data_IF_745384116161
#
_entry.id   IF_745384116161
#
_cell.length_a   1.000
_cell.length_b   1.000
_cell.length_c   1.000
_cell.angle_alpha   90.00
_cell.angle_beta   90.00
_cell.angle_gamma   90.00
#
_symmetry.space_group_name_H-M   'P 1'
#
loop_
_entity.id
_entity.type
_entity.pdbx_description
1 polymer ?
#
# COMPACT_ATOMS: atom_id res chain seq x y z
N UNK A 1 5.66 -6.35 25.99
CA UNK A 1 4.58 -5.26 25.29
C UNK A 1 4.34 -4.28 26.16
N UNK A 2 4.67 -3.11 26.04
CA UNK A 2 4.30 -1.38 26.32
C UNK A 2 3.37 -0.78 25.72
N UNK A 3 2.19 -0.54 26.12
CA UNK A 3 1.14 0.71 25.24
C UNK A 3 1.02 1.50 25.81
N UNK A 4 1.20 2.43 25.17
CA UNK A 4 1.04 3.78 25.32
C UNK A 4 0.22 5.11 24.49
N UNK A 5 -0.97 5.17 25.04
CA UNK A 5 -2.15 5.91 24.69
C UNK A 5 -1.88 7.50 24.41
N UNK A 6 -1.65 7.85 23.32
CA UNK A 6 -1.63 9.37 23.50
C UNK A 6 -2.93 9.90 22.80
N UNK A 7 -3.31 10.71 23.33
CA UNK A 7 -4.76 11.55 22.70
C UNK A 7 -4.28 12.59 22.48
N UNK A 8 -5.05 12.84 21.20
CA UNK A 8 -5.00 14.78 21.33
C UNK A 8 -6.40 15.03 20.42
N UNK A 9 -6.89 16.18 20.51
CA UNK A 9 -8.10 16.71 20.11
C UNK A 9 -9.00 16.00 19.15
N UNK A 10 -8.44 15.43 17.97
CA UNK A 10 -9.21 14.80 17.12
C UNK A 10 -8.45 13.59 16.08
N UNK A 11 -7.12 13.26 17.11
CA UNK A 11 -6.16 12.01 17.17
C UNK A 11 -6.23 11.10 18.10
N UNK A 12 -5.92 9.75 17.88
CA UNK A 12 -5.68 8.90 18.99
C UNK A 12 -4.60 8.16 18.35
N UNK A 13 -3.67 8.23 19.12
CA UNK A 13 -2.64 7.54 18.94
C UNK A 13 -2.11 6.14 20.01
N UNK A 14 -1.76 5.15 19.21
CA UNK A 14 -1.43 4.13 20.23
C UNK A 14 0.32 3.76 19.85
N UNK A 15 1.16 3.72 20.54
CA UNK A 15 2.51 3.01 20.07
C UNK A 15 2.52 1.98 21.22
N UNK A 16 2.92 1.30 19.93
CA UNK A 16 3.34 -0.47 20.54
C UNK A 16 4.81 -0.41 20.83
N UNK A 17 5.25 -0.80 21.95
CA UNK A 17 6.51 -1.57 21.65
C UNK A 17 7.17 -2.79 22.15
N UNK A 18 7.34 -3.02 20.92
CA UNK A 18 7.62 -4.92 20.95
C UNK A 18 9.56 -5.12 21.33
N UNK A 19 9.48 -5.49 22.27
CA UNK A 19 10.69 -5.65 23.14
C UNK A 19 11.04 -7.02 22.41
N UNK A 20 12.54 -7.29 21.93
CA UNK A 20 13.09 -8.77 21.51
C UNK A 20 13.07 -9.43 22.80
N UNK A 21 13.12 -11.08 22.69
CA UNK A 21 12.52 -11.63 23.98
C UNK A 21 12.41 -13.43 23.77
N UNK A 22 13.10 -14.29 24.48
CA UNK A 22 13.53 -15.15 23.96
C UNK A 22 12.25 -16.15 23.36
N UNK A 23 11.46 -15.95 23.39
CA UNK A 23 10.36 -16.85 23.14
C UNK A 23 9.58 -16.01 21.54
N UNK A 24 9.82 -14.84 20.93
CA UNK A 24 9.37 -13.74 19.99
C UNK A 24 10.91 -13.95 19.47
N UNK A 25 10.61 -14.93 18.08
CA UNK A 25 11.82 -14.47 17.26
C UNK A 25 11.82 -13.19 16.45
N UNK A 26 12.45 -12.28 16.98
CA UNK A 26 12.20 -10.63 16.44
C UNK A 26 14.05 -10.44 16.70
N UNK A 27 14.93 -10.30 15.74
CA UNK A 27 15.90 -9.64 15.41
C UNK A 27 16.22 -8.46 16.19
N UNK A 28 15.33 -8.11 16.82
CA UNK A 28 15.72 -5.94 17.58
C UNK A 28 14.43 -5.89 18.22
N UNK A 29 14.55 -4.82 19.00
CA UNK A 29 12.77 -4.58 19.76
C UNK A 29 12.59 -3.11 18.38
N UNK A 30 11.46 -3.43 18.50
CA UNK A 30 9.92 -2.83 17.25
C UNK A 30 8.96 -2.11 18.01
N UNK A 31 9.26 -0.40 17.40
CA UNK A 31 8.12 0.44 17.78
C UNK A 31 7.19 0.92 16.77
N UNK A 32 5.74 0.29 16.96
CA UNK A 32 4.37 0.73 16.02
C UNK A 32 4.16 1.97 16.38
N UNK A 33 3.49 3.16 15.83
CA UNK A 33 2.13 4.00 16.41
C UNK A 33 1.15 3.43 15.01
N UNK A 34 0.47 3.39 15.72
CA UNK A 34 -0.93 3.41 14.90
C UNK A 34 -2.20 4.53 15.73
N UNK A 35 -1.80 5.53 14.08
CA UNK A 35 -2.50 6.65 14.28
C UNK A 35 -3.75 6.60 14.24
N UNK A 36 -4.93 6.90 14.68
CA UNK A 36 -6.52 6.65 13.99
C UNK A 36 -6.87 8.62 14.28
N UNK A 37 -7.06 8.73 13.19
CA UNK A 37 -7.63 10.23 13.00
C UNK A 37 -8.58 10.44 11.89
N UNK A 38 -9.26 11.34 11.81
CA UNK A 38 -10.32 11.31 10.64
C UNK A 38 -9.50 11.78 9.26
N UNK A 39 -10.44 11.58 8.17
CA UNK A 39 -9.22 11.42 7.13
C UNK A 39 -8.95 12.71 6.68
N UNK A 40 -7.54 12.92 6.32
CA UNK A 40 -6.77 13.73 6.06
C UNK A 40 -6.22 14.93 7.03
N UNK A 41 -5.85 14.13 8.04
CA UNK A 41 -4.61 14.40 8.66
C UNK A 41 -3.62 13.48 8.48
N UNK A 42 -2.93 14.35 8.44
CA UNK A 42 -1.57 13.93 7.96
C UNK A 42 -0.68 14.40 9.50
N UNK A 43 0.27 14.21 10.08
CA UNK A 43 1.41 14.47 10.83
C UNK A 43 2.30 15.11 10.37
N UNK A 44 2.74 16.35 11.23
CA UNK A 44 3.91 17.04 10.57
C UNK A 44 5.06 15.97 10.65
N UNK A 45 5.35 14.88 11.43
CA UNK A 45 6.06 14.09 11.20
C UNK A 45 6.34 13.80 9.52
N UNK A 46 7.93 13.82 9.03
CA UNK A 46 8.15 13.37 7.86
C UNK A 46 8.46 12.36 7.69
N UNK A 47 7.44 11.63 6.51
CA UNK A 47 7.26 10.63 6.55
C UNK A 47 5.84 9.35 6.22
N UNK A 48 5.23 10.33 6.71
CA UNK A 48 3.31 9.74 6.46
C UNK A 48 3.65 9.81 4.71
N UNK A 49 3.59 8.61 4.37
CA UNK A 49 3.07 8.24 2.50
C UNK A 49 1.02 8.36 2.66
N UNK A 50 1.34 8.60 1.59
CA UNK A 50 -0.45 9.31 1.43
C UNK A 50 -0.92 8.45 0.05
N UNK A 51 -1.69 7.86 0.00
CA UNK A 51 -2.64 7.16 -1.13
C UNK A 51 -3.23 7.93 -1.98
N UNK A 52 -3.29 8.05 -2.92
CA UNK A 52 -4.42 9.06 -3.73
C UNK A 52 -4.54 8.76 -5.26
N UNK A 53 -6.00 8.70 -5.26
CA UNK A 53 -6.59 8.58 -7.43
C UNK A 53 -6.50 9.72 -7.65
N UNK A 54 -5.92 9.75 -8.54
CA UNK A 54 -6.23 10.51 -10.21
C UNK A 54 -6.96 10.16 -11.27
N UNK A 55 -7.46 11.12 -11.99
CA UNK A 55 -7.88 10.98 -12.88
C UNK A 55 -6.82 10.88 -14.15
N UNK A 56 -7.24 10.97 -15.42
CA UNK A 56 -6.49 10.98 -16.77
C UNK A 56 -6.00 12.15 -16.60
N UNK A 57 -6.20 13.42 -16.20
CA UNK A 57 -6.07 15.05 -15.88
C UNK A 57 -4.89 15.11 -15.18
N UNK A 58 -4.97 14.17 -14.42
CA UNK A 58 -3.47 14.01 -13.15
C UNK A 58 -4.29 14.87 -12.08
N UNK A 59 -5.87 15.17 -11.73
CA UNK A 59 -6.81 16.06 -10.09
C UNK A 59 -6.99 14.55 -9.74
N UNK A 60 -6.69 14.95 -8.25
CA UNK A 60 -7.72 14.05 -7.15
C UNK A 60 -8.88 13.59 -7.28
N UNK A 61 -9.37 12.38 -7.40
CA UNK A 61 -10.39 11.84 -7.22
C UNK A 61 -10.73 11.37 -5.71
N UNK A 62 -12.05 11.75 -5.40
CA UNK A 62 -12.73 10.68 -4.18
C UNK A 62 -13.72 9.50 -4.33
N UNK A 63 -13.83 9.43 -5.75
CA UNK A 63 -14.60 8.54 -6.32
C UNK A 63 -14.58 8.24 -7.32
N UNK A 64 -14.37 6.74 -7.32
CA UNK A 64 -13.82 6.21 -8.86
C UNK A 64 -15.16 5.39 -10.11
N UNK A 65 -14.87 5.33 -10.64
CA UNK A 65 -16.19 4.80 -11.30
C UNK A 65 -15.39 3.34 -11.70
N UNK A 66 -16.33 2.27 -11.82
CA UNK A 66 -15.73 0.85 -12.59
C UNK A 66 -15.81 1.13 -13.82
N UNK A 67 -14.47 0.33 -14.57
CA UNK A 67 -13.54 0.42 -15.55
C UNK A 67 -13.43 0.97 -16.25
N UNK A 68 -13.01 2.38 -15.24
CA UNK A 68 -12.65 3.39 -15.98
C UNK A 68 -11.15 3.44 -15.69
N UNK A 69 -10.28 3.87 -16.19
CA UNK A 69 -8.87 4.01 -15.77
C UNK A 69 -8.22 5.05 -14.31
N UNK A 70 -7.63 5.12 -13.62
CA UNK A 70 -7.34 5.70 -12.64
C UNK A 70 -5.56 5.08 -12.68
N UNK A 71 -4.37 6.73 -12.31
CA UNK A 71 -3.27 6.52 -11.32
C UNK A 71 -3.41 6.95 -10.25
N UNK A 72 -2.92 5.80 -9.35
CA UNK A 72 -2.90 5.72 -7.74
C UNK A 72 -1.57 5.77 -7.64
N UNK A 73 -1.61 6.87 -6.87
CA UNK A 73 0.02 7.59 -6.47
C UNK A 73 0.23 7.54 -4.46
N UNK A 74 1.00 6.85 -4.34
CA UNK A 74 1.95 6.78 -3.35
C UNK A 74 2.66 8.10 -3.10
N UNK A 75 2.34 8.87 -2.44
CA UNK A 75 3.26 10.31 -1.81
C UNK A 75 3.70 10.35 -0.54
N UNK A 76 4.70 10.82 -0.31
CA UNK A 76 5.78 11.19 1.38
C UNK A 76 4.55 12.50 0.86
N UNK A 77 3.94 12.97 1.84
CA UNK A 77 3.13 13.83 2.84
C UNK A 77 3.62 15.20 2.85
N UNK A 78 5.12 14.80 3.37
CA UNK A 78 6.25 16.15 3.90
C UNK A 78 7.43 15.74 3.52
N UNK A 79 7.75 15.85 2.27
CA UNK A 79 9.06 15.48 1.78
C UNK A 79 10.52 16.57 2.76
N UNK A 80 11.15 16.03 3.34
CA UNK A 80 12.25 16.74 4.19
C UNK A 80 13.57 16.03 3.29
N UNK A 81 13.22 15.53 2.06
CA UNK A 81 14.35 15.34 1.08
C UNK A 81 15.58 14.16 1.74
N UNK A 82 14.95 13.53 2.99
CA UNK A 82 16.32 12.74 3.65
C UNK A 82 16.18 11.27 3.02
N UNK A 83 14.29 11.10 2.70
CA UNK A 83 14.08 9.54 2.35
C UNK A 83 13.16 9.73 1.13
N UNK A 84 13.45 8.33 0.69
CA UNK A 84 12.81 8.04 -0.87
C UNK A 84 11.42 6.77 -0.31
N UNK A 85 10.42 6.71 -1.55
CA UNK A 85 9.23 5.51 -0.91
C UNK A 85 9.73 4.31 -1.87
N UNK A 86 9.69 3.16 -1.73
CA UNK A 86 9.23 2.03 -2.39
C UNK A 86 8.00 1.91 -2.23
N UNK A 87 6.96 1.43 -3.17
CA UNK A 87 6.04 0.49 -2.86
C UNK A 87 6.18 -1.10 -2.99
N UNK A 88 5.80 -1.57 -1.76
CA UNK A 88 6.22 -3.22 -1.48
C UNK A 88 5.49 -4.19 -2.16
N UNK A 89 3.82 -4.06 -1.62
CA UNK A 89 3.32 -4.82 -1.88
C UNK A 89 1.65 -4.25 -1.67
N UNK A 90 0.68 -4.67 -2.57
CA UNK A 90 -0.95 -4.25 -2.52
C UNK A 90 -2.28 -5.06 -2.93
N UNK A 91 -2.94 -4.60 -1.93
CA UNK A 91 -4.20 -5.62 -2.18
C UNK A 91 -5.34 -4.65 -2.05
N UNK A 92 -6.40 -5.04 -2.11
CA UNK A 92 -7.79 -4.33 -2.61
C UNK A 92 -8.35 -5.04 -1.08
N UNK A 93 -9.41 -4.96 -0.22
CA UNK A 93 -10.43 -5.34 0.33
C UNK A 93 -11.60 -4.75 0.38
N UNK A 94 -12.84 -5.98 0.84
CA UNK A 94 -13.55 -5.02 1.38
C UNK A 94 -13.93 -5.28 2.79
N UNK A 95 -15.29 -4.26 3.34
CA UNK A 95 -15.80 -4.41 4.67
C UNK A 95 -16.17 -5.98 4.81
N UNK A 96 -16.21 -7.09 4.29
CA UNK A 96 -16.36 -8.25 4.61
C UNK A 96 -15.04 -8.91 4.64
N UNK A 97 -14.23 -8.44 4.79
CA UNK A 97 -12.69 -9.02 4.62
C UNK A 97 -12.03 -9.87 2.95
N UNK A 98 -12.76 -9.55 2.26
CA UNK A 98 -12.70 -10.33 0.63
C UNK A 98 -11.80 -9.77 0.01
N UNK A 99 -10.24 -10.16 -0.48
CA UNK A 99 -9.34 -9.21 -0.31
C UNK A 99 -9.38 -9.86 -1.48
N UNK A 100 -8.24 -9.49 -2.26
CA UNK A 100 -7.40 -9.43 -3.49
C UNK A 100 -6.48 -8.73 -3.89
N UNK A 101 -4.98 -9.88 -3.67
CA UNK A 101 -3.71 -9.19 -4.03
C UNK A 101 -3.90 -8.60 -5.40
N UNK A 102 -3.08 -6.97 -5.59
CA UNK A 102 -2.67 -6.67 -6.48
C UNK A 102 -1.27 -6.44 -7.11
N UNK A 103 -0.89 -6.08 -6.19
CA UNK A 103 0.86 -6.56 -6.12
C UNK A 103 1.33 -6.92 -5.40
N UNK A 104 2.32 -7.89 -5.34
CA UNK A 104 3.28 -8.98 -5.17
C UNK A 104 4.14 -8.59 -4.02
N UNK A 105 4.61 -9.72 -3.12
CA UNK A 105 5.96 -9.05 -2.37
C UNK A 105 7.20 -8.52 -3.12
N UNK A 106 7.72 -8.75 -4.11
CA UNK A 106 8.74 -8.16 -4.72
C UNK A 106 8.16 -6.73 -5.66
N UNK A 107 6.76 -5.98 -5.39
CA UNK A 107 6.41 -5.11 -6.29
C UNK A 107 5.62 -4.86 -7.68
N UNK A 108 5.91 -6.34 -8.03
CA UNK A 108 5.14 -7.38 -9.48
C UNK A 108 3.33 -7.08 -8.85
N UNK A 109 2.78 -6.51 -10.38
CA UNK A 109 2.03 -7.07 -10.76
C UNK A 109 1.10 -8.28 -10.62
N UNK A 110 0.39 -8.62 -10.23
CA UNK A 110 -0.42 -9.86 -10.14
C UNK A 110 -0.89 -10.55 -11.55
N UNK A 111 -1.87 -9.48 -12.00
CA UNK A 111 -2.97 -9.20 -13.01
C UNK A 111 -2.18 -8.39 -13.99
N UNK A 112 -2.02 -8.58 -14.94
CA UNK A 112 -1.31 -7.27 -15.77
C UNK A 112 -2.50 -6.03 -16.03
N UNK A 113 -3.62 -6.93 -16.59
CA UNK A 113 -4.89 -6.06 -17.30
C UNK A 113 -5.59 -5.84 -15.75
N UNK A 114 -5.53 -5.46 -15.11
CA UNK A 114 -5.84 -4.63 -13.94
C UNK A 114 -5.26 -3.84 -13.49
N UNK A 115 -3.73 -3.36 -13.05
CA UNK A 115 -2.89 -2.76 -12.89
C UNK A 115 -1.10 -3.00 -12.81
N UNK A 116 -0.86 -1.69 -13.31
CA UNK A 116 0.60 -1.75 -13.58
C UNK A 116 1.70 -1.75 -12.12
N UNK A 117 3.31 -2.16 -12.21
CA UNK A 117 3.72 -1.88 -11.17
C UNK A 117 4.25 -0.55 -10.81
N UNK A 118 4.18 -0.20 -9.59
CA UNK A 118 4.55 0.98 -9.05
C UNK A 118 6.15 1.41 -9.76
N UNK A 119 6.04 2.52 -9.98
CA UNK A 119 7.17 3.41 -10.55
C UNK A 119 7.41 4.84 -9.98
N UNK A 120 8.63 4.42 -8.94
CA UNK A 120 9.37 5.51 -8.19
C UNK A 120 9.66 6.96 -9.19
N UNK A 121 9.15 7.75 -8.83
CA UNK A 121 9.45 9.27 -9.23
C UNK A 121 11.09 9.58 -8.88
N UNK A 122 11.08 10.22 -10.16
CA UNK A 122 13.22 10.74 -10.24
C UNK A 122 13.51 11.08 -8.63
N UNK A 123 12.67 11.95 -7.78
CA UNK A 123 12.86 12.51 -6.88
C UNK A 123 13.03 11.23 -5.78
N UNK A 124 12.49 10.16 -5.85
CA UNK A 124 11.75 9.12 -4.69
C UNK A 124 11.14 9.37 -3.74
N UNK A 125 10.13 10.23 -4.13
CA UNK A 125 9.06 11.19 -3.33
C UNK A 125 8.05 10.76 -3.28
N UNK A 126 7.20 9.85 -4.65
CA UNK A 126 6.56 9.47 -5.24
C UNK A 126 6.37 7.88 -5.96
N UNK A 127 5.36 7.40 -5.62
CA UNK A 127 5.14 6.43 -6.96
C UNK A 127 3.57 6.13 -7.41
N UNK A 128 4.11 5.61 -8.53
CA UNK A 128 2.41 5.48 -9.67
C UNK A 128 2.71 4.36 -10.16
N UNK A 129 1.02 4.10 -10.37
CA UNK A 129 0.50 2.78 -10.88
C UNK A 129 -0.53 3.50 -11.49
N UNK A 130 -0.74 2.43 -12.91
CA UNK A 130 -2.22 2.74 -13.46
C UNK A 130 -3.02 1.88 -12.82
N UNK A 131 -4.08 1.63 -13.02
CA UNK A 131 -4.83 1.15 -12.96
C UNK A 131 -5.52 1.08 -14.21
N UNK A 132 -6.03 -0.19 -14.95
CA UNK A 132 -6.32 0.23 -16.28
C UNK A 132 -7.89 0.12 -16.01
N UNK A 133 -8.43 -0.84 -15.33
CA UNK A 133 -9.83 -0.91 -15.15
C UNK A 133 -10.13 -1.24 -13.60
N UNK A 134 -10.55 -0.25 -12.87
CA UNK A 134 -11.36 -0.26 -11.93
C UNK A 134 -12.46 -1.12 -11.51
N UNK A 135 -12.12 -1.94 -10.11
CA UNK A 135 -12.93 -3.22 -10.07
C UNK A 135 -13.83 -3.02 -8.75
N UNK A 136 -14.64 -3.26 -8.29
CA UNK A 136 -15.48 -3.40 -7.54
C UNK A 136 -15.76 -5.23 -6.89
N UNK A 137 -16.36 -5.60 -5.46
CA UNK A 137 -16.55 -6.61 -5.44
C UNK A 137 -18.07 -6.90 -5.46
N UNK A 138 -18.34 -8.23 -5.53
CA UNK A 138 -20.06 -8.35 -5.85
C UNK A 138 -20.86 -8.23 -5.05
N UNK A 139 -20.18 -7.76 -3.67
CA UNK A 139 -20.67 -7.64 -2.34
C UNK A 139 -21.03 -6.29 -2.02
N UNK A 140 -20.66 -5.01 -3.10
CA UNK A 140 -20.73 -3.73 -2.87
C UNK A 140 -19.56 -3.14 -3.68
N UNK A 141 -20.30 -1.64 -3.66
CA UNK A 141 -19.24 -0.57 -4.53
C UNK A 141 -18.20 -0.08 -4.01
N UNK A 142 -18.01 -0.40 -2.24
CA UNK A 142 -16.50 0.04 -1.37
C UNK A 142 -15.83 -0.54 -1.78
N UNK A 143 -14.54 -0.02 -2.21
CA UNK A 143 -13.07 -0.88 -2.55
C UNK A 143 -12.25 -0.34 -1.10
N UNK A 144 -11.54 -0.69 -0.81
CA UNK A 144 -10.31 0.04 -0.03
C UNK A 144 -8.95 -0.71 -0.77
N UNK A 145 -7.84 0.19 -0.69
CA UNK A 145 -6.79 -0.17 -1.18
C UNK A 145 -6.15 -0.08 -0.39
N UNK A 146 -4.95 -1.34 0.09
CA UNK A 146 -3.80 -0.99 1.35
C UNK A 146 -2.77 -1.82 0.60
N UNK A 147 -1.43 -0.61 1.08
CA UNK A 147 -0.21 -0.95 0.17
C UNK A 147 1.05 -1.07 1.15
N UNK A 148 2.07 -2.07 1.43
CA UNK A 148 3.03 -1.75 2.30
C UNK A 148 3.52 -0.86 1.33
N UNK A 149 4.25 0.17 1.96
CA UNK A 149 5.31 1.41 1.34
C UNK A 149 6.61 1.15 2.00
N UNK A 150 7.76 1.05 2.03
CA UNK A 150 8.95 0.85 2.13
C UNK A 150 9.97 2.38 1.57
N UNK A 151 10.18 2.71 2.97
CA UNK A 151 11.18 4.14 3.16
C UNK A 151 12.49 3.95 3.04
N UNK A 152 13.20 4.43 2.26
CA UNK A 152 14.77 4.36 2.17
C UNK A 152 15.36 5.72 2.58
N UNK A 153 16.75 5.29 3.39
CA UNK A 153 17.63 6.66 3.33
C UNK A 153 18.12 7.03 2.00
N UNK A 154 17.92 8.31 1.57
CA UNK A 154 18.03 8.85 -0.15
C UNK A 154 17.28 7.97 -1.05
N UNK A 155 17.63 7.85 -2.41
CA UNK A 155 16.63 6.89 -3.16
C UNK A 155 16.27 5.31 -2.74
N UNK A 156 15.53 5.10 -3.13
CA UNK A 156 15.48 3.37 -2.73
C UNK A 156 16.24 2.76 -4.06
N UNK A 157 16.93 1.98 -3.80
CA UNK A 157 17.01 1.01 -4.89
C UNK A 157 16.23 0.43 -6.09
N UNK A 158 16.33 0.85 -7.06
CA UNK A 158 15.72 0.38 -8.34
C UNK A 158 15.32 -1.28 -8.55
N UNK A 159 14.11 -1.37 -8.74
CA UNK A 159 13.92 -2.75 -8.93
C UNK A 159 13.94 -2.94 -10.59
N UNK A 160 14.97 -4.05 -10.98
CA UNK A 160 15.18 -4.47 -12.07
C UNK A 160 13.26 -4.85 -12.38
N UNK A 161 13.28 -4.55 -14.20
CA UNK A 161 11.90 -4.58 -14.45
C UNK A 161 11.62 -6.54 -14.82
N UNK A 162 13.42 -7.00 -15.16
CA UNK A 162 13.12 -8.56 -15.70
C UNK A 162 12.82 -9.45 -14.17
N UNK A 163 12.20 -8.28 -13.09
CA UNK A 163 11.96 -9.42 -11.59
C UNK A 163 10.61 -9.67 -11.75
N UNK A 164 9.67 -9.01 -12.93
CA UNK A 164 8.26 -9.26 -13.05
C UNK A 164 8.26 -10.47 -14.35
N UNK A 165 9.58 -10.14 -15.45
CA UNK A 165 9.01 -11.15 -16.18
C UNK A 165 9.33 -12.92 -16.04
N UNK A 166 10.01 -13.11 -14.90
CA UNK A 166 10.15 -14.54 -14.49
C UNK A 166 9.00 -15.15 -13.73
N UNK A 167 8.22 -16.08 -14.91
CA UNK A 167 7.60 -17.28 -14.12
C UNK A 167 6.14 -17.05 -13.88
N UNK A 168 5.45 -16.57 -14.51
CA UNK A 168 4.13 -16.47 -14.35
C UNK A 168 3.26 -17.91 -13.53
N UNK A 169 3.85 -18.98 -13.67
CA UNK A 169 3.82 -20.43 -13.06
C UNK A 169 4.20 -20.34 -12.28
N UNK A 170 5.14 -19.89 -11.51
CA UNK A 170 5.44 -19.79 -9.81
C UNK A 170 4.49 -18.86 -8.63
N UNK A 171 3.43 -18.12 -9.42
CA UNK A 171 2.52 -17.30 -8.69
C UNK A 171 1.31 -18.01 -7.83
N UNK A 172 1.23 -19.24 -8.12
CA UNK A 172 -0.09 -20.10 -7.44
C UNK A 172 0.58 -20.78 -6.49
N UNK A 173 1.69 -20.16 -6.01
CA UNK A 173 1.85 -20.98 -4.88
C UNK A 173 2.17 -19.65 -3.22
N UNK A 174 2.34 -18.90 -3.29
CA UNK A 174 2.38 -18.00 -2.97
C UNK A 174 1.45 -16.75 -2.23
N UNK A 175 0.28 -16.94 -3.08
CA UNK A 175 -1.46 -16.75 -3.05
C UNK A 175 -2.06 -17.58 -2.53
N UNK A 176 -1.50 -18.84 -2.25
CA UNK A 176 -2.13 -19.83 -0.93
C UNK A 176 -2.10 -19.46 0.56
N UNK A 177 -1.11 -18.80 1.11
CA UNK A 177 -0.71 -17.82 2.09
C UNK A 177 -1.73 -16.70 2.63
N UNK A 178 -2.31 -16.16 1.71
CA UNK A 178 -3.38 -15.21 2.19
C UNK A 178 -5.07 -15.43 1.49
N UNK A 179 -5.47 -16.03 2.46
CA UNK A 179 -6.85 -17.12 1.69
C UNK A 179 -7.03 -16.54 0.60
N UNK A 180 -7.05 -17.26 -0.32
CA UNK A 180 -7.78 -16.99 -1.97
C UNK A 180 -9.06 -17.44 -2.05
N UNK A 181 -9.98 -16.59 -1.80
CA UNK A 181 -11.25 -16.93 -2.67
C UNK A 181 -11.67 -16.23 -4.14
N UNK A 182 -10.94 -16.53 -4.83
CA UNK A 182 -11.32 -16.19 -6.05
C UNK A 182 -12.93 -15.70 -6.49
N UNK A 183 -13.71 -16.09 -6.08
CA UNK A 183 -14.98 -15.65 -6.50
C UNK A 183 -15.96 -14.48 -5.68
N UNK A 184 -15.85 -13.33 -6.58
CA UNK A 184 -15.99 -11.99 -6.45
C UNK A 184 -15.89 -10.83 -7.23
N UNK A 185 -14.67 -11.13 -7.74
CA UNK A 185 -14.37 -10.01 -8.37
C UNK A 185 -14.99 -9.51 -9.72
N UNK A 186 -16.13 -8.52 -10.00
CA UNK A 186 -16.16 -8.41 -11.35
C UNK A 186 -15.69 -7.45 -12.06
N UNK A 187 -14.86 -7.67 -12.89
CA UNK A 187 -14.06 -7.90 -13.76
C UNK A 187 -14.87 -6.43 -15.34
#
# INVERSE_FOLDING_TARGET
LVLLVLQRTEERSVQLAVRVHKTLELADDKFYVITCGKTGFARDDSGAVALKFLDSTGRRVRETVYNREYTIKAEVTNPNGTYGIRVKNCFAFNKKNMSVALIDDRGCPLKNDTMTRFRTSADGTSATAQIMSMFKFSEGSEVHFQCDVVQCNGRCPELDEAICTGDANAFVKSARALGQMDDGMLL
#
